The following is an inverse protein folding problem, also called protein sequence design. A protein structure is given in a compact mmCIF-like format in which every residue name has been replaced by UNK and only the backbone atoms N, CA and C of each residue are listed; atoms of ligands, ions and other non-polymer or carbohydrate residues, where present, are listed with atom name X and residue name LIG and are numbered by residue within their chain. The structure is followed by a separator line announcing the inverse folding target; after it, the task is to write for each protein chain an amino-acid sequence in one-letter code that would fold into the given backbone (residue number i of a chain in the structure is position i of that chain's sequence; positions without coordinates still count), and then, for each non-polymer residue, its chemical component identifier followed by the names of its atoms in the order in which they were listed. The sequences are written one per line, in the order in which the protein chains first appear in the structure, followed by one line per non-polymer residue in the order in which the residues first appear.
data_IF_136630604022
#
_entry.id   IF_136630604022
#
_cell.length_a   1.000
_cell.length_b   1.000
_cell.length_c   1.000
_cell.angle_alpha   90.00
_cell.angle_beta   90.00
_cell.angle_gamma   90.00
#
_symmetry.space_group_name_H-M   'P 1'
#
loop_
_entity.id
_entity.type
_entity.pdbx_description
1 polymer ?
#
# COMPACT_ATOMS: atom_id res chain seq x y z
N UNK A 1 16.29 6.81 18.06
CA UNK A 1 15.42 7.94 16.77
C UNK A 1 13.82 7.50 17.04
N UNK A 2 13.48 6.41 17.49
CA UNK A 2 11.75 6.62 18.15
C UNK A 2 11.93 7.62 18.72
N UNK A 3 12.61 7.67 20.07
CA UNK A 3 12.39 8.63 21.26
C UNK A 3 12.28 10.59 21.32
N UNK A 4 13.04 10.53 19.65
CA UNK A 4 12.97 12.17 18.87
C UNK A 4 11.34 12.04 18.28
N UNK A 5 10.51 10.96 18.51
CA UNK A 5 9.51 11.71 17.65
C UNK A 5 8.36 11.83 18.57
N UNK A 6 7.74 13.03 18.47
CA UNK A 6 6.71 13.35 19.41
C UNK A 6 5.53 12.51 18.73
N UNK A 7 5.00 11.66 17.87
CA UNK A 7 3.80 10.94 17.46
C UNK A 7 3.70 9.43 18.05
N UNK A 8 5.21 9.14 18.65
CA UNK A 8 5.42 7.68 19.05
C UNK A 8 5.46 7.93 20.28
N UNK A 9 4.97 6.88 21.03
CA UNK A 9 5.46 6.63 22.67
C UNK A 9 6.64 5.85 22.97
N UNK A 10 7.59 6.11 22.83
CA UNK A 10 8.87 5.60 23.50
C UNK A 10 8.82 4.55 24.44
N UNK A 11 7.58 4.80 25.40
CA UNK A 11 7.73 3.49 27.00
C UNK A 11 7.44 1.94 26.12
N UNK A 12 8.22 1.23 27.05
CA UNK A 12 7.78 -0.09 26.53
C UNK A 12 7.22 -0.45 27.89
N UNK A 13 5.90 -0.90 27.20
CA UNK A 13 4.80 -1.87 28.22
C UNK A 13 4.16 -2.97 27.82
N UNK A 14 4.15 -3.70 29.36
CA UNK A 14 4.24 -5.07 28.95
C UNK A 14 2.52 -5.66 27.73
N UNK A 15 3.66 -6.49 26.87
CA UNK A 15 2.44 -6.89 25.65
C UNK A 15 0.87 -7.44 26.37
N UNK A 16 -0.07 -6.56 25.99
CA UNK A 16 -1.43 -7.60 26.40
C UNK A 16 -1.69 -8.84 26.15
N UNK A 17 -1.96 -9.90 26.20
CA UNK A 17 -2.30 -11.12 25.89
C UNK A 17 -2.29 -11.71 24.43
N UNK A 18 -3.00 -10.97 24.05
CA UNK A 18 -3.50 -11.48 22.67
C UNK A 18 -2.74 -10.88 21.64
N UNK A 19 -1.70 -10.35 21.89
CA UNK A 19 -0.66 -9.79 20.87
C UNK A 19 0.49 -10.69 21.16
N UNK A 20 0.53 -12.08 22.07
CA UNK A 20 1.71 -12.93 22.54
C UNK A 20 1.48 -14.23 21.83
N UNK A 21 0.41 -14.12 20.68
CA UNK A 21 0.20 -15.41 19.85
C UNK A 21 1.51 -15.35 18.82
N UNK A 22 2.12 -16.62 18.43
CA UNK A 22 2.49 -16.99 17.24
C UNK A 22 2.25 -16.56 15.82
N UNK A 23 1.24 -16.75 15.90
CA UNK A 23 0.14 -16.92 14.63
C UNK A 23 0.44 -15.07 14.34
N UNK A 24 0.17 -13.89 15.54
CA UNK A 24 0.32 -12.62 14.92
C UNK A 24 1.60 -12.35 14.42
N UNK A 25 2.54 -12.98 14.86
CA UNK A 25 3.53 -12.86 13.79
C UNK A 25 4.09 -13.13 12.44
N UNK A 26 3.52 -13.81 12.58
CA UNK A 26 3.81 -14.63 10.84
C UNK A 26 2.35 -13.76 10.15
N UNK A 27 1.47 -13.51 10.68
CA UNK A 27 0.61 -12.26 10.18
C UNK A 27 1.02 -10.99 10.12
N UNK A 28 1.35 -10.70 11.26
CA UNK A 28 2.41 -9.66 10.48
C UNK A 28 3.31 -9.11 9.90
N UNK A 29 4.31 -10.46 9.59
CA UNK A 29 5.29 -9.91 9.06
C UNK A 29 5.50 -10.58 7.20
N UNK A 30 3.65 -11.28 7.55
CA UNK A 30 3.81 -11.77 5.79
C UNK A 30 3.15 -10.50 5.09
N UNK A 31 2.41 -9.87 6.08
CA UNK A 31 1.30 -8.09 5.93
C UNK A 31 2.34 -7.24 5.15
N UNK A 32 3.68 -7.06 5.99
CA UNK A 32 4.82 -6.19 6.17
C UNK A 32 5.61 -6.41 4.91
N UNK A 33 4.97 -7.39 4.57
CA UNK A 33 6.17 -7.95 3.59
C UNK A 33 5.56 -7.68 2.20
N UNK A 34 4.10 -8.26 1.86
CA UNK A 34 3.26 -7.35 1.44
C UNK A 34 3.31 -6.12 1.16
N UNK A 35 3.03 -5.39 2.35
CA UNK A 35 3.57 -3.71 2.18
C UNK A 35 4.36 -3.39 1.66
N UNK A 36 5.91 -4.02 1.56
CA UNK A 36 6.96 -3.78 1.15
C UNK A 36 7.02 -3.87 -0.53
N UNK A 37 6.68 -5.06 -1.07
CA UNK A 37 6.05 -5.56 -2.61
C UNK A 37 5.30 -4.04 -3.38
N UNK A 38 4.25 -3.43 -2.41
CA UNK A 38 3.48 -2.26 -3.11
C UNK A 38 3.99 -1.09 -3.03
N UNK A 39 4.92 -0.93 -1.84
CA UNK A 39 5.70 0.51 -1.94
C UNK A 39 6.85 0.41 -2.94
N UNK A 40 7.75 -0.65 -3.02
CA UNK A 40 8.30 -0.84 -4.16
C UNK A 40 7.34 -0.46 -6.04
N UNK A 41 6.43 -1.21 -6.13
CA UNK A 41 5.69 -1.10 -7.04
C UNK A 41 4.86 0.43 -7.12
N UNK A 42 4.81 1.66 -6.05
CA UNK A 42 4.16 2.49 -6.38
C UNK A 42 5.89 3.57 -6.76
N UNK A 43 6.78 3.03 -6.31
CA UNK A 43 8.16 3.86 -6.21
C UNK A 43 8.54 4.02 -7.90
N UNK A 44 8.30 2.53 -8.40
CA UNK A 44 8.51 2.51 -10.15
C UNK A 44 7.36 3.14 -10.66
N UNK A 45 6.02 2.96 -10.22
CA UNK A 45 5.39 3.67 -10.68
C UNK A 45 5.61 5.13 -11.24
N UNK A 46 6.13 6.07 -10.02
CA UNK A 46 6.67 7.23 -9.61
C UNK A 46 7.85 7.22 -10.76
N UNK A 47 8.35 6.49 -10.69
CA UNK A 47 9.95 6.80 -11.78
C UNK A 47 9.53 6.65 -13.33
N UNK A 48 8.21 5.75 -13.37
CA UNK A 48 8.04 5.55 -14.61
C UNK A 48 7.21 6.88 -15.23
N UNK A 49 6.61 7.46 -14.48
CA UNK A 49 5.72 8.88 -14.49
C UNK A 49 6.68 9.91 -15.07
N UNK A 50 8.01 9.82 -14.04
CA UNK A 50 8.47 10.89 -14.40
C UNK A 50 9.37 10.96 -15.63
N UNK A 51 9.99 9.43 -16.17
CA UNK A 51 10.23 9.31 -17.34
C UNK A 51 9.59 9.38 -18.62
N UNK A 52 8.33 9.12 -18.69
CA UNK A 52 7.53 9.70 -19.32
C UNK A 52 7.16 11.31 -19.66
N UNK A 53 7.20 12.12 -18.91
CA UNK A 53 7.16 13.38 -18.42
C UNK A 53 8.62 14.01 -19.07
N UNK A 54 9.67 13.48 -19.11
CA UNK A 54 11.25 14.18 -19.27
C UNK A 54 11.26 13.77 -20.90
N UNK A 55 10.33 12.48 -21.53
CA UNK A 55 10.89 11.88 -22.62
C UNK A 55 10.48 13.00 -24.04
N UNK A 56 11.99 13.77 -24.45
CA UNK A 56 11.65 14.04 -25.52
C UNK A 56 12.39 13.86 -26.57
N UNK A 57 12.32 14.08 -28.20
CA UNK A 57 12.51 13.46 -29.34
C UNK A 57 13.62 12.80 -29.48
N UNK A 58 14.96 13.18 -28.93
CA UNK A 58 16.25 12.65 -28.77
C UNK A 58 16.45 11.13 -28.06
N UNK A 59 15.38 11.15 -26.71
CA UNK A 59 15.53 9.89 -25.76
C UNK A 59 14.36 9.19 -25.83
N UNK A 60 13.61 9.41 -26.93
CA UNK A 60 12.07 8.57 -26.59
C UNK A 60 12.19 7.16 -26.77
N UNK A 61 13.08 6.84 -27.59
CA UNK A 61 13.01 5.08 -27.51
C UNK A 61 13.84 4.46 -26.85
N UNK A 62 14.88 5.30 -26.26
CA UNK A 62 15.63 4.32 -24.75
C UNK A 62 14.78 4.50 -23.49
N UNK A 63 13.97 5.87 -23.53
CA UNK A 63 12.95 5.96 -22.09
C UNK A 63 12.07 4.77 -22.09
N UNK A 64 11.43 4.64 -23.67
CA UNK A 64 10.40 3.79 -23.80
C UNK A 64 10.84 2.57 -23.53
N UNK A 65 11.56 2.36 -24.06
CA UNK A 65 11.94 0.14 -23.85
C UNK A 65 12.26 0.61 -22.04
N UNK A 66 13.28 1.17 -21.04
CA UNK A 66 13.41 1.56 -20.12
C UNK A 66 12.18 1.61 -19.14
N UNK A 67 10.89 2.12 -20.13
CA UNK A 67 9.34 2.19 -18.90
C UNK A 67 8.75 0.71 -18.99
N UNK A 68 9.51 0.37 -20.18
CA UNK A 68 8.50 -1.14 -20.11
C UNK A 68 9.83 -2.33 -19.27
N UNK A 69 10.58 -2.59 -19.54
CA UNK A 69 11.35 -2.96 -18.36
C UNK A 69 11.25 -2.86 -17.22
N UNK A 70 11.24 -1.49 -16.44
CA UNK A 70 10.26 -1.14 -15.41
C UNK A 70 8.63 -1.52 -14.61
N UNK A 71 8.25 -1.21 -15.43
CA UNK A 71 6.99 -1.72 -16.20
C UNK A 71 6.52 -3.61 -15.38
N UNK A 72 7.20 -4.26 -16.06
CA UNK A 72 7.33 -5.81 -16.10
C UNK A 72 7.63 -5.79 -14.45
N UNK A 73 8.92 -4.95 -13.82
CA UNK A 73 9.48 -5.56 -12.48
C UNK A 73 8.07 -4.90 -11.67
N UNK A 74 7.52 -3.45 -11.74
CA UNK A 74 6.05 -3.38 -11.29
C UNK A 74 5.02 -4.48 -11.35
N UNK A 75 5.12 -5.01 -12.18
CA UNK A 75 3.94 -5.88 -12.48
C UNK A 75 3.94 -7.04 -11.89
N UNK A 76 5.18 -8.06 -11.61
CA UNK A 76 5.46 -8.91 -10.75
C UNK A 76 5.87 -8.30 -9.08
N UNK A 77 6.34 -7.05 -8.71
CA UNK A 77 6.10 -6.85 -7.41
C UNK A 77 4.50 -6.96 -7.25
N UNK A 78 3.73 -6.43 -7.54
CA UNK A 78 1.89 -6.35 -7.61
C UNK A 78 1.61 -8.05 -7.26
N UNK A 79 2.02 -8.61 -8.06
CA UNK A 79 1.64 -9.83 -7.82
C UNK A 79 1.98 -10.86 -6.53
N UNK A 80 3.16 -10.20 -6.39
CA UNK A 80 3.87 -11.12 -5.28
C UNK A 80 3.50 -10.39 -4.14
N UNK A 81 2.98 -9.03 -4.07
CA UNK A 81 2.71 -8.25 -2.88
C UNK A 81 1.16 -8.74 -2.45
N UNK A 82 0.29 -9.09 -3.68
CA UNK A 82 -0.99 -9.36 -3.85
C UNK A 82 -1.53 -11.12 -3.06
N UNK A 83 0.08 -11.83 -3.27
CA UNK A 83 -0.15 -13.18 -3.03
C UNK A 83 0.42 -13.11 -1.49
N UNK A 84 1.09 -12.45 -0.87
CA UNK A 84 1.56 -12.32 0.62
C UNK A 84 0.58 -11.50 1.29
N UNK A 85 -0.22 -10.28 0.55
CA UNK A 85 -1.58 -9.93 1.25
C UNK A 85 -2.70 -10.88 1.50
N UNK A 86 -2.90 -11.32 1.06
CA UNK A 86 -4.07 -12.62 0.22
C UNK A 86 -3.12 -13.70 1.51
N UNK A 87 -2.53 -14.38 1.71
CA UNK A 87 -1.83 -15.33 2.61
C UNK A 87 -1.96 -15.12 4.02
N UNK A 88 -1.27 -13.46 4.01
CA UNK A 88 -1.12 -12.69 5.21
C UNK A 88 -2.77 -12.40 6.13
N UNK A 89 -3.85 -12.02 5.67
CA UNK A 89 -5.03 -11.90 5.78
C UNK A 89 -5.65 -13.30 5.92
N UNK A 90 -5.78 -14.23 5.71
CA UNK A 90 -5.53 -15.73 6.14
C UNK A 90 -5.25 -16.15 7.24
N UNK A 91 -3.52 -15.69 7.57
CA UNK A 91 -2.85 -16.08 8.50
C UNK A 91 -3.50 -15.18 9.83
N UNK A 92 -4.28 -14.34 9.51
CA UNK A 92 -4.96 -12.90 10.60
C UNK A 92 -6.04 -13.46 10.96
N UNK A 93 -6.56 -13.98 9.75
CA UNK A 93 -7.98 -15.26 10.34
C UNK A 93 -7.79 -15.68 11.17
N UNK A 94 -6.63 -16.92 11.11
CA UNK A 94 -6.46 -17.72 12.02
C UNK A 94 -6.10 -17.14 13.58
N UNK A 95 -5.48 -15.76 13.37
CA UNK A 95 -4.95 -15.54 14.71
C UNK A 95 -6.80 -14.92 15.19
N UNK A 96 -7.37 -14.59 14.75
CA UNK A 96 -8.48 -13.69 15.12
C UNK A 96 -9.38 -14.65 15.97
N UNK A 97 -9.40 -15.66 15.41
CA UNK A 97 -10.19 -16.55 15.89
C UNK A 97 -9.73 -17.57 17.42
N UNK A 98 -8.01 -17.43 17.10
CA UNK A 98 -7.88 -17.75 18.71
C UNK A 98 -7.91 -16.94 19.69
N UNK A 99 -7.53 -15.47 18.99
CA UNK A 99 -7.75 -14.33 20.13
C UNK A 99 -9.04 -13.88 20.67
N UNK A 100 -10.35 -14.04 19.39
CA UNK A 100 -11.62 -13.56 19.43
C UNK A 100 -12.02 -14.49 19.48
N UNK A 101 -12.31 -15.92 19.17
CA UNK A 101 -13.00 -16.55 18.59
C UNK A 101 -13.93 -16.99 17.29
N UNK A 102 -13.44 -15.91 16.52
CA UNK A 102 -14.18 -15.73 15.52
C UNK A 102 -12.77 -15.61 13.94
N UNK A 103 -13.19 -15.91 12.74
CA UNK A 103 -12.15 -15.75 11.97
C UNK A 103 -12.55 -14.08 11.36
N UNK A 104 -13.62 -13.43 11.44
CA UNK A 104 -14.12 -12.50 10.73
C UNK A 104 -14.76 -11.98 11.31
N UNK A 105 -14.71 -10.43 11.30
CA UNK A 105 -15.81 -9.74 12.66
C UNK A 105 -15.80 -8.07 11.81
N UNK A 106 -15.50 -8.24 10.87
CA UNK A 106 -15.86 -6.49 9.89
C UNK A 106 -15.42 -5.47 10.58
N UNK A 107 -14.13 -5.63 11.69
CA UNK A 107 -12.87 -4.67 11.68
C UNK A 107 -12.82 -3.99 11.04
N UNK A 108 -12.59 -2.33 11.24
CA UNK A 108 -11.77 -1.45 10.25
C UNK A 108 -10.51 -2.38 9.62
N UNK A 109 -10.24 -3.07 10.03
CA UNK A 109 -8.50 -3.39 9.59
C UNK A 109 -8.85 -4.14 8.56
N UNK A 110 -9.44 -5.17 9.22
CA UNK A 110 -9.86 -6.60 8.18
C UNK A 110 -10.97 -6.13 7.07
N UNK A 111 -11.65 -5.08 6.69
CA UNK A 111 -12.21 -4.13 6.36
C UNK A 111 -11.73 -3.81 5.04
N UNK A 112 -10.73 -3.06 5.78
CA UNK A 112 -9.45 -1.94 4.98
C UNK A 112 -8.29 -3.13 3.81
N UNK A 113 -8.28 -4.19 5.07
CA UNK A 113 -7.31 -4.96 4.23
C UNK A 113 -8.10 -5.89 2.86
N UNK A 114 -9.08 -5.74 2.79
CA UNK A 114 -10.22 -6.80 1.96
C UNK A 114 -9.86 -5.73 0.72
N UNK A 115 -10.33 -4.28 1.40
CA UNK A 115 -10.60 -3.34 0.24
C UNK A 115 -8.93 -3.33 -0.37
N UNK A 116 -8.09 -2.91 0.31
CA UNK A 116 -6.63 -2.91 -0.47
C UNK A 116 -6.48 -4.44 -1.29
N UNK A 117 -6.85 -5.62 -0.82
CA UNK A 117 -7.28 -6.71 -1.98
C UNK A 117 -7.52 -6.45 -3.40
N UNK A 118 -8.65 -6.05 -3.27
CA UNK A 118 -9.79 -6.06 -4.11
C UNK A 118 -9.14 -4.58 -4.88
N UNK A 119 -8.70 -3.67 -5.00
CA UNK A 119 -7.97 -2.51 -5.48
C UNK A 119 -6.74 -3.23 -6.14
N UNK A 120 -5.54 -4.13 -5.60
CA UNK A 120 -4.79 -4.51 -6.21
C UNK A 120 -5.01 -5.98 -7.07
N UNK A 121 -6.18 -6.35 -6.86
CA UNK A 121 -6.55 -7.03 -7.85
C UNK A 121 -6.85 -6.37 -9.04
N UNK A 122 -7.84 -5.55 -8.94
CA UNK A 122 -7.81 -4.64 -10.09
C UNK A 122 -7.16 -4.52 -10.55
N UNK A 123 -6.02 -3.78 -10.06
CA UNK A 123 -4.54 -3.36 -11.11
C UNK A 123 -4.03 -3.78 -11.51
N UNK A 124 -3.84 -4.79 -11.18
CA UNK A 124 -3.07 -6.08 -11.65
C UNK A 124 -3.33 -7.22 -13.39
N UNK A 125 -5.26 -7.05 -12.71
CA UNK A 125 -6.14 -7.27 -14.01
C UNK A 125 -6.09 -6.62 -15.01
N UNK A 126 -5.75 -4.93 -14.95
CA UNK A 126 -6.12 -4.07 -15.86
C UNK A 126 -5.50 -4.65 -17.51
N UNK A 127 -4.05 -4.94 -17.04
CA UNK A 127 -3.15 -5.24 -18.50
C UNK A 127 -4.44 -6.38 -19.17
N UNK A 128 -4.84 -7.05 -18.70
CA UNK A 128 -5.85 -8.35 -19.37
C UNK A 128 -6.97 -7.80 -19.82
N UNK A 129 -7.25 -6.67 -19.49
CA UNK A 129 -8.69 -5.37 -20.67
C UNK A 129 -7.91 -4.67 -21.82
N UNK A 130 -8.01 -4.88 -22.95
CA UNK A 130 -7.46 -4.91 -24.32
C UNK A 130 -7.50 -3.00 -24.75
N UNK A 131 -8.76 -2.43 -23.79
CA UNK A 131 -9.14 -0.73 -23.53
C UNK A 131 -8.07 -0.40 -22.37
N UNK A 132 -7.99 -0.88 -21.00
CA UNK A 132 -7.20 -0.47 -20.40
C UNK A 132 -5.56 -1.16 -20.27
N UNK A 133 -5.22 -1.80 -21.62
CA UNK A 133 -3.46 -2.21 -21.51
C UNK A 133 -2.79 -0.98 -22.03
N UNK A 134 -2.25 0.00 -20.90
CA UNK A 134 -1.78 1.14 -21.56
C UNK A 134 -0.90 1.17 -19.97
N UNK A 135 0.69 1.61 -20.65
CA UNK A 135 1.93 1.34 -19.70
C UNK A 135 1.76 3.01 -18.71
N UNK A 136 0.68 4.18 -19.64
CA UNK A 136 0.62 4.94 -18.34
C UNK A 136 -0.35 4.34 -17.56
N UNK A 137 -1.82 3.99 -17.82
CA UNK A 137 -2.35 3.85 -17.06
C UNK A 137 -1.82 3.00 -16.01
N UNK A 138 -1.97 1.88 -16.03
CA UNK A 138 -1.03 0.52 -15.53
C UNK A 138 -0.48 1.47 -14.15
N UNK A 139 1.40 2.05 -14.15
CA UNK A 139 1.92 2.69 -13.75
C UNK A 139 1.09 3.99 -12.78
N UNK A 140 0.03 4.35 -13.11
CA UNK A 140 -0.48 5.84 -12.66
C UNK A 140 -1.62 4.95 -11.24
N UNK A 141 -2.13 3.92 -11.98
CA UNK A 141 -3.14 3.05 -10.80
C UNK A 141 -2.08 2.73 -9.85
N UNK A 142 -1.26 1.93 -10.15
CA UNK A 142 -0.16 1.29 -9.00
C UNK A 142 0.02 2.71 -7.69
N UNK A 143 0.32 3.72 -8.42
CA UNK A 143 0.59 4.65 -7.29
C UNK A 143 -0.87 4.76 -6.87
N UNK A 144 -1.69 5.11 -7.04
CA UNK A 144 -3.25 5.41 -6.58
C UNK A 144 -3.24 4.22 -5.29
N UNK A 145 -2.87 3.26 -5.96
CA UNK A 145 -3.67 1.74 -5.27
C UNK A 145 -2.60 1.58 -4.00
N UNK A 146 -1.72 2.71 -4.04
CA UNK A 146 -0.93 2.49 -2.63
C UNK A 146 -1.51 3.19 -1.81
N UNK A 147 -2.50 4.20 -1.80
CA UNK A 147 -3.03 4.83 -0.45
C UNK A 147 -3.85 4.25 -0.34
N UNK A 148 -4.64 2.65 -0.72
CA UNK A 148 -5.31 1.79 0.16
C UNK A 148 -4.52 1.18 1.52
N UNK A 149 -3.20 1.47 1.33
CA UNK A 149 -2.27 0.69 2.46
C UNK A 149 -2.16 1.52 3.35
N UNK A 150 -1.69 2.88 2.49
CA UNK A 150 -1.78 4.00 3.55
C UNK A 150 -2.91 4.07 4.79
N UNK A 151 -3.88 3.95 3.82
CA UNK A 151 -5.44 4.01 4.79
C UNK A 151 -5.09 2.60 5.39
N UNK A 152 -5.19 1.55 5.24
CA UNK A 152 -5.00 -0.30 6.36
C UNK A 152 -3.88 0.45 7.49
N UNK A 153 -2.78 0.74 6.86
CA UNK A 153 -1.58 1.10 7.86
C UNK A 153 -1.68 1.71 9.13
N UNK A 154 -1.76 3.83 8.72
CA UNK A 154 -2.30 4.74 9.47
C UNK A 154 -3.74 5.07 9.34
N UNK A 155 -4.75 5.01 8.01
CA UNK A 155 -5.67 5.78 8.44
C UNK A 155 -7.02 5.03 9.28
N UNK A 156 -6.58 3.34 9.48
CA UNK A 156 -7.56 2.69 10.57
C UNK A 156 -6.93 3.17 11.75
N UNK A 157 -5.84 3.21 12.24
CA UNK A 157 -5.53 3.26 13.50
C UNK A 157 -5.59 4.85 13.92
N UNK A 158 -5.72 6.00 13.15
CA UNK A 158 -6.10 7.66 13.65
C UNK A 158 -7.55 7.94 13.39
N UNK A 159 -8.24 7.24 12.82
CA UNK A 159 -9.85 7.46 12.11
C UNK A 159 -10.88 6.81 12.71
N UNK A 160 -10.44 5.59 12.97
CA UNK A 160 -11.85 4.39 12.82
C UNK A 160 -10.86 3.45 14.21
N UNK A 161 -12.08 3.28 15.03
CA UNK A 161 -11.88 2.22 16.69
C UNK A 161 -12.26 1.02 16.12
N UNK A 162 -11.35 0.28 16.59
CA UNK A 162 -11.88 -1.11 16.12
C UNK A 162 -10.95 -2.45 17.49
N UNK A 163 -11.38 -3.54 16.84
CA UNK A 163 -10.04 -4.28 18.01
C UNK A 163 -8.72 -4.51 17.42
N UNK A 164 -8.33 -4.44 16.42
CA UNK A 164 -7.25 -4.21 16.21
C UNK A 164 -6.38 -2.33 16.67
N UNK A 165 -6.90 -1.72 17.15
CA UNK A 165 -6.73 -0.41 17.40
C UNK A 165 -6.00 -0.42 19.34
N UNK A 166 -4.14 -0.59 18.66
CA UNK A 166 -3.77 -0.40 20.28
C UNK A 166 -3.55 0.67 20.25
N UNK A 167 -3.41 1.91 20.20
CA UNK A 167 -2.83 2.90 20.37
C UNK A 167 -3.69 4.46 20.03
N UNK A 168 -4.37 4.91 20.30
CA UNK A 168 -4.67 6.52 20.09
C UNK A 168 -3.57 7.61 20.11
N UNK A 169 -3.51 8.05 19.12
CA UNK A 169 -2.44 9.68 18.79
C UNK A 169 -3.15 10.57 18.28
N UNK A 170 -3.23 11.43 19.23
CA UNK A 170 -4.25 12.89 19.33
C UNK A 170 -3.97 13.76 18.45
N UNK A 171 -2.39 13.68 17.94
CA UNK A 171 -1.20 14.37 17.25
C UNK A 171 -1.58 14.29 15.21
N UNK A 172 -2.67 13.69 14.85
CA UNK A 172 -3.06 13.63 13.65
C UNK A 172 -2.92 15.29 12.69
N UNK A 173 -2.99 16.15 13.06
CA UNK A 173 -3.61 17.36 12.39
C UNK A 173 -2.01 17.71 11.21
N UNK A 174 -1.07 17.62 11.50
CA UNK A 174 0.52 16.92 10.54
C UNK A 174 0.56 16.29 9.33
N UNK A 175 -0.49 15.01 9.55
CA UNK A 175 -0.06 14.08 8.97
C UNK A 175 -1.11 14.29 7.11
N UNK A 176 -2.47 14.85 7.33
CA UNK A 176 -3.25 15.45 6.50
C UNK A 176 -2.41 16.46 5.65
N UNK A 177 -1.87 17.09 5.77
CA UNK A 177 -1.53 18.00 5.13
C UNK A 177 -0.41 17.35 4.07
N UNK A 178 0.39 16.83 4.81
CA UNK A 178 1.32 15.69 3.64
C UNK A 178 0.61 14.43 2.75
N UNK A 179 -0.42 14.03 3.45
CA UNK A 179 -1.60 12.97 2.33
C UNK A 179 -1.60 14.32 1.18
N UNK A 180 -2.60 15.46 1.84
CA UNK A 180 -2.88 16.02 0.33
C UNK A 180 -1.82 17.05 -0.45
N UNK A 181 -1.12 17.02 -0.07
CA UNK A 181 0.59 17.09 -0.73
C UNK A 181 0.67 16.47 -1.57
N UNK A 182 1.00 15.15 -1.11
CA UNK A 182 1.31 14.27 -2.07
C UNK A 182 -0.05 13.72 -3.29
N UNK A 183 -0.91 13.77 -2.56
CA UNK A 183 -2.05 13.45 -3.92
C UNK A 183 -1.98 14.43 -4.85
N UNK A 184 -2.01 15.56 -4.40
CA UNK A 184 -1.96 16.66 -5.17
C UNK A 184 -0.71 16.46 -6.56
N UNK A 185 0.67 16.21 -5.83
CA UNK A 185 1.67 15.86 -6.68
C UNK A 185 1.80 15.14 -7.34
N UNK A 186 1.15 13.63 -7.20
CA UNK A 186 1.07 12.64 -8.12
C UNK A 186 -0.28 12.70 -9.41
N UNK A 187 -1.36 13.31 -8.68
CA UNK A 187 -2.61 13.65 -9.73
C UNK A 187 -1.58 14.47 -10.60
N UNK A 188 -0.80 15.61 -10.49
CA UNK A 188 -0.10 16.66 -10.78
C UNK A 188 0.91 16.25 -11.99
N UNK A 189 1.73 14.71 -11.22
CA UNK A 189 2.77 14.42 -12.34
C UNK A 189 1.89 13.47 -13.27
N UNK A 190 1.07 12.77 -13.12
CA UNK A 190 -0.26 11.94 -13.91
C UNK A 190 -0.54 13.00 -14.80
N UNK A 191 -1.10 13.62 -14.61
CA UNK A 191 -1.41 14.75 -16.20
C UNK A 191 -0.48 15.36 -16.47
N UNK A 192 0.80 15.83 -16.07
CA UNK A 192 2.21 15.88 -17.11
C UNK A 192 2.39 14.91 -18.10
N UNK A 193 2.41 13.50 -17.44
CA UNK A 193 3.11 12.26 -17.81
C UNK A 193 2.04 12.08 -19.02
N UNK A 194 0.34 12.20 -19.06
CA UNK A 194 -0.19 11.68 -19.92
C UNK A 194 -0.57 12.18 -20.77
N UNK A 195 -0.02 13.63 -21.12
CA UNK A 195 -0.11 14.82 -22.11
C UNK A 195 1.18 14.89 -23.22
N UNK A 196 2.64 14.09 -22.68
CA UNK A 196 3.68 14.30 -23.72
C UNK A 196 3.30 12.60 -23.82
#
# INVERSE_FOLDING_TARGET
FVSGLSWMDPQINPLVPVLKSPWLMFHVAVIVGAYGFFGISCLIGLTNLVMMSVSGEKNSVMLKERVRELSIVNEMSLWIGLALMTIGTFLGAVWANESWGRYWGWDPKETWALITMVIYAIVTHLRLIPKCNNLWLFNFTSILAFYSVLMTFFGVNYFLSGMHSYGQNDNVNGIFIYLYLSIILVLGAGFISYRK
#
